data_IF_838233470060
#
_entry.id   IF_838233470060
#
_cell.length_a   1.000
_cell.length_b   1.000
_cell.length_c   1.000
_cell.angle_alpha   90.00
_cell.angle_beta   90.00
_cell.angle_gamma   90.00
#
_symmetry.space_group_name_H-M   'P 1'
#
loop_
_entity.id
_entity.type
_entity.pdbx_description
1 polymer ?
#
# COMPACT_ATOMS: atom_id res chain seq x y z
N UNK A 1 8.88 -24.59 -0.50
CA UNK A 1 7.86 -24.68 0.53
C UNK A 1 6.98 -24.56 -0.86
N UNK A 2 5.73 -24.42 -0.35
CA UNK A 2 4.33 -25.14 -1.34
C UNK A 2 3.60 -23.56 -1.73
N UNK A 3 3.70 -22.51 -0.77
CA UNK A 3 3.13 -21.44 -0.68
C UNK A 3 3.95 -20.39 -0.06
N UNK A 4 4.14 -19.72 -1.18
CA UNK A 4 4.97 -18.46 -0.34
C UNK A 4 4.40 -17.28 -0.67
N UNK A 5 3.73 -16.58 0.81
CA UNK A 5 2.88 -15.12 0.95
C UNK A 5 3.99 -13.66 0.78
N UNK A 6 4.17 -12.80 0.25
CA UNK A 6 4.78 -11.50 0.09
C UNK A 6 4.28 -10.22 0.68
N UNK A 7 4.28 -10.27 1.87
CA UNK A 7 3.52 -8.98 2.95
C UNK A 7 3.09 -9.40 3.76
N UNK A 8 3.65 -9.24 5.24
CA UNK A 8 2.97 -9.77 5.94
C UNK A 8 2.23 -8.47 7.20
N UNK A 9 0.90 -7.55 6.62
CA UNK A 9 0.02 -6.96 7.20
C UNK A 9 -1.00 -8.17 7.36
N UNK A 10 -2.08 -7.48 7.44
CA UNK A 10 -3.34 -8.49 7.85
C UNK A 10 -4.04 -9.14 7.20
N UNK A 11 -4.29 -8.82 5.92
CA UNK A 11 -4.13 -9.85 4.51
C UNK A 11 -2.87 -11.06 4.55
N UNK A 12 -1.99 -10.46 4.54
CA UNK A 12 -0.83 -11.33 4.53
C UNK A 12 -1.29 -12.69 5.72
N UNK A 13 -1.04 -11.42 7.16
CA UNK A 13 -1.59 -13.17 8.12
C UNK A 13 -2.53 -13.86 8.16
N UNK A 14 -3.64 -13.01 7.80
CA UNK A 14 -5.10 -14.00 7.32
C UNK A 14 -4.97 -15.16 6.55
N UNK A 15 -4.22 -14.55 5.51
CA UNK A 15 -4.27 -15.67 4.38
C UNK A 15 -3.00 -16.95 4.83
N UNK A 16 -2.09 -16.56 5.52
CA UNK A 16 -0.73 -17.24 6.16
C UNK A 16 -1.36 -18.21 7.28
N UNK A 17 -2.32 -17.68 8.20
CA UNK A 17 -3.30 -19.06 8.79
C UNK A 17 -4.50 -19.30 8.12
N UNK A 18 -4.76 -18.82 7.00
CA UNK A 18 -6.20 -19.89 6.21
C UNK A 18 -5.50 -21.47 5.50
N UNK A 19 -3.98 -21.08 5.29
CA UNK A 19 -2.85 -22.06 4.95
C UNK A 19 -2.09 -22.92 5.70
N UNK A 20 -1.81 -22.72 6.90
CA UNK A 20 -0.87 -23.04 7.48
C UNK A 20 -1.14 -24.27 8.28
N UNK A 21 -2.32 -24.88 7.73
CA UNK A 21 -3.01 -25.97 8.15
C UNK A 21 -2.47 -27.28 7.22
N UNK A 22 -2.57 -26.90 5.65
CA UNK A 22 -3.05 -27.55 4.38
C UNK A 22 -1.26 -27.52 3.96
N UNK A 23 -0.34 -26.68 4.31
CA UNK A 23 0.26 -26.50 3.14
C UNK A 23 2.04 -25.49 4.24
N UNK A 24 2.98 -26.24 3.37
CA UNK A 24 3.92 -25.50 3.85
C UNK A 24 3.96 -24.28 3.58
N UNK A 25 4.31 -23.08 4.24
CA UNK A 25 4.19 -21.74 4.16
C UNK A 25 5.51 -20.65 4.66
N UNK A 26 5.61 -20.23 3.91
CA UNK A 26 6.76 -18.57 4.35
C UNK A 26 6.00 -17.68 3.60
N UNK A 27 5.59 -16.82 5.26
CA UNK A 27 5.83 -15.14 4.55
C UNK A 27 6.80 -14.14 5.10
N UNK A 28 6.92 -13.62 3.51
CA UNK A 28 8.11 -12.47 3.68
C UNK A 28 7.99 -11.05 3.78
N UNK A 29 8.24 -10.74 4.48
CA UNK A 29 8.29 -9.24 4.63
C UNK A 29 9.06 -8.46 4.48
N UNK A 30 9.38 -7.35 4.02
CA UNK A 30 10.39 -5.75 3.81
C UNK A 30 10.82 -5.78 5.01
N UNK A 31 9.96 -5.29 6.00
CA UNK A 31 10.41 -4.43 6.99
C UNK A 31 11.21 -5.75 7.92
N UNK A 32 11.77 -5.40 9.14
CA UNK A 32 12.34 -6.59 10.45
C UNK A 32 11.67 -6.98 11.28
N UNK A 33 10.02 -6.67 10.83
CA UNK A 33 9.44 -7.14 12.37
C UNK A 33 7.83 -7.58 10.86
N UNK A 34 7.48 -8.54 11.62
CA UNK A 34 6.09 -8.91 10.83
C UNK A 34 4.76 -8.11 11.48
N UNK A 35 4.10 -8.07 10.48
CA UNK A 35 2.74 -7.11 10.65
C UNK A 35 2.96 -6.20 10.04
N UNK A 36 3.94 -5.35 9.17
CA UNK A 36 3.63 -4.05 8.07
C UNK A 36 3.82 -3.57 9.05
N UNK A 37 3.16 -2.15 8.63
CA UNK A 37 3.24 -0.77 9.19
C UNK A 37 3.00 -0.45 10.42
N UNK A 38 1.71 -1.52 11.34
CA UNK A 38 1.02 -1.61 12.17
C UNK A 38 1.36 -2.68 13.18
N UNK A 39 2.83 -3.38 13.13
CA UNK A 39 3.22 -4.66 13.32
C UNK A 39 2.68 -4.27 14.87
N UNK A 40 2.79 -3.43 15.48
CA UNK A 40 2.59 -3.42 17.03
C UNK A 40 0.94 -2.96 17.57
N UNK A 41 0.55 -3.29 16.72
CA UNK A 41 -1.15 -3.65 16.50
C UNK A 41 -1.46 -4.53 17.36
N UNK A 42 -2.54 -4.72 18.23
CA UNK A 42 -2.89 -6.24 19.01
C UNK A 42 -3.58 -7.06 17.93
N UNK A 43 -4.36 -6.13 16.93
CA UNK A 43 -4.60 -7.07 16.13
C UNK A 43 -3.92 -8.02 15.31
N UNK A 44 -2.55 -7.28 14.79
CA UNK A 44 -1.50 -8.01 13.63
C UNK A 44 -0.63 -8.72 14.78
N UNK A 45 -0.68 -8.65 16.05
CA UNK A 45 0.12 -9.62 16.90
C UNK A 45 -0.40 -10.55 17.07
N UNK A 46 -1.69 -10.76 16.61
CA UNK A 46 -2.55 -11.36 17.61
C UNK A 46 -2.60 -12.69 16.38
N UNK A 47 -2.69 -12.10 14.99
CA UNK A 47 -2.47 -12.89 13.90
C UNK A 47 -1.37 -13.74 14.07
N UNK A 48 -0.02 -12.52 14.28
CA UNK A 48 1.17 -13.17 13.81
C UNK A 48 1.00 -14.68 14.97
N UNK A 49 1.03 -14.48 15.89
CA UNK A 49 1.12 -15.37 17.15
C UNK A 49 0.26 -17.11 16.42
N UNK A 50 -0.99 -16.83 15.95
CA UNK A 50 -1.63 -17.51 15.46
C UNK A 50 -0.97 -18.73 14.55
N UNK A 51 -0.32 -17.54 13.43
CA UNK A 51 0.06 -18.49 12.38
C UNK A 51 1.17 -19.09 12.52
N UNK A 52 2.13 -18.61 13.59
CA UNK A 52 3.29 -18.83 14.33
C UNK A 52 2.98 -20.61 14.91
N UNK A 53 1.62 -20.28 15.66
CA UNK A 53 1.18 -21.63 16.41
C UNK A 53 0.74 -22.77 15.39
N UNK A 54 0.66 -22.44 13.72
CA UNK A 54 0.33 -23.11 12.83
C UNK A 54 1.45 -23.86 12.31
N UNK A 55 2.92 -23.57 12.48
CA UNK A 55 3.97 -23.75 12.03
C UNK A 55 4.39 -22.62 10.77
N UNK A 56 3.95 -21.77 10.04
CA UNK A 56 4.36 -21.00 9.41
C UNK A 56 5.36 -19.98 9.47
N UNK A 57 5.98 -20.38 8.40
CA UNK A 57 7.39 -19.99 8.77
C UNK A 57 7.77 -18.37 8.14
N UNK A 58 8.70 -17.55 9.17
CA UNK A 58 8.34 -15.92 8.64
C UNK A 58 10.24 -15.68 8.13
N UNK A 59 10.27 -14.83 7.08
CA UNK A 59 11.25 -13.68 6.47
C UNK A 59 10.94 -12.36 6.67
N UNK A 60 11.72 -11.84 7.69
CA UNK A 60 11.50 -10.72 8.03
C UNK A 60 12.74 -9.91 7.34
N UNK A 61 12.51 -8.38 7.03
CA UNK A 61 14.12 -7.94 6.20
C UNK A 61 14.08 -8.56 5.10
N UNK A 62 13.40 -9.27 4.53
CA UNK A 62 13.46 -9.89 3.04
C UNK A 62 11.94 -9.41 2.29
N UNK A 63 12.36 -9.07 1.68
CA UNK A 63 11.51 -8.37 -0.08
C UNK A 63 11.24 -9.20 -1.21
N UNK A 64 10.08 -9.91 -1.62
CA UNK A 64 9.86 -10.73 -2.56
C UNK A 64 10.02 -9.34 -3.95
N UNK A 65 11.24 -9.70 -4.58
CA UNK A 65 11.26 -9.00 -6.32
C UNK A 65 10.44 -9.49 -7.20
N UNK A 66 10.99 -10.84 -7.45
CA UNK A 66 10.52 -11.63 -8.81
C UNK A 66 9.57 -13.11 -8.46
N UNK A 67 9.29 -13.63 -9.22
CA UNK A 67 8.55 -14.67 -9.42
C UNK A 67 8.22 -14.87 -10.79
N UNK A 68 8.78 -16.32 -10.75
CA UNK A 68 9.59 -17.01 -12.16
C UNK A 68 8.74 -18.63 -12.23
N UNK A 69 7.20 -18.42 -11.22
CA UNK A 69 6.37 -19.41 -11.63
C UNK A 69 6.31 -20.70 -10.55
N UNK A 70 7.48 -21.01 -10.49
CA UNK A 70 8.00 -22.17 -8.95
C UNK A 70 8.85 -21.87 -8.31
N UNK A 71 9.22 -20.35 -8.38
CA UNK A 71 10.56 -19.96 -7.45
C UNK A 71 10.02 -18.40 -7.66
N UNK A 72 10.95 -18.21 -6.15
CA UNK A 72 10.72 -16.15 -6.28
C UNK A 72 12.17 -16.07 -5.76
N UNK A 73 12.43 -15.16 -6.61
CA UNK A 73 14.01 -13.82 -5.93
C UNK A 73 13.18 -13.53 -4.89
N UNK A 74 13.87 -13.67 -3.88
CA UNK A 74 14.12 -12.56 -2.19
C UNK A 74 15.05 -11.98 -1.98
N UNK A 75 15.52 -10.92 -1.39
CA UNK A 75 16.40 -9.72 -1.28
C UNK A 75 16.35 -9.31 0.19
N UNK A 76 17.42 -9.54 1.19
CA UNK A 76 17.38 -9.16 2.45
C UNK A 76 17.99 -10.49 3.50
N UNK A 77 17.36 -10.80 4.93
CA UNK A 77 17.99 -11.35 5.78
C UNK A 77 18.36 -12.44 5.23
N UNK A 78 17.00 -13.19 4.82
CA UNK A 78 16.87 -14.28 4.96
C UNK A 78 16.74 -14.63 2.62
N UNK A 79 17.90 -13.58 2.44
CA UNK A 79 17.22 -13.67 0.55
C UNK A 79 17.78 -14.91 -0.02
N UNK A 80 17.72 -15.22 -1.22
CA UNK A 80 17.67 -16.65 -1.70
C UNK A 80 16.61 -16.57 -3.38
N UNK A 81 16.88 -18.04 -4.00
CA UNK A 81 15.25 -18.33 -4.65
C UNK A 81 14.42 -19.59 -4.27
N UNK A 82 14.04 -19.35 -3.70
CA UNK A 82 13.63 -20.38 -2.79
C UNK A 82 12.74 -21.11 -3.73
N UNK A 83 12.22 -22.19 -3.98
CA UNK A 83 11.44 -23.10 -4.86
C UNK A 83 9.42 -22.56 -4.03
N UNK A 84 8.66 -22.71 -4.58
CA UNK A 84 7.00 -22.28 -3.97
C UNK A 84 6.37 -22.77 -5.27
N UNK A 85 5.35 -23.39 -4.87
CA UNK A 85 4.41 -23.55 -5.97
C UNK A 85 3.08 -22.61 -6.35
N UNK A 86 2.83 -21.35 -5.73
CA UNK A 86 1.87 -20.88 -5.70
C UNK A 86 2.69 -19.27 -4.97
N UNK A 87 2.38 -17.80 -5.65
CA UNK A 87 2.78 -16.93 -4.67
C UNK A 87 1.47 -16.26 -4.18
N UNK A 88 1.37 -15.77 -3.03
CA UNK A 88 0.15 -14.90 -2.58
C UNK A 88 1.01 -13.63 -2.67
N UNK A 89 0.20 -12.72 -3.25
CA UNK A 89 0.61 -11.27 -3.26
C UNK A 89 0.05 -10.12 -2.37
N UNK A 90 0.72 -9.86 -1.14
CA UNK A 90 -0.46 -9.51 -0.08
C UNK A 90 0.15 -8.32 0.65
N UNK A 91 1.32 -7.12 -0.27
CA UNK A 91 2.04 -6.19 -0.39
C UNK A 91 1.31 -4.58 -0.04
N UNK A 92 0.26 -4.58 0.39
CA UNK A 92 -0.90 -4.12 0.53
C UNK A 92 -1.07 -2.72 -0.47
N UNK A 93 -1.37 -1.90 0.03
CA UNK A 93 -1.73 -0.79 -1.23
C UNK A 93 -0.81 0.50 -0.36
N UNK A 94 -0.84 1.69 -1.88
CA UNK A 94 -0.57 3.17 -1.92
C UNK A 94 -1.77 4.14 -2.16
N UNK A 95 -1.76 5.27 -1.72
CA UNK A 95 -2.67 6.58 -2.64
C UNK A 95 -1.66 6.25 -4.34
N UNK A 96 -2.66 6.93 -4.81
CA UNK A 96 -2.25 7.45 -6.05
C UNK A 96 -0.98 8.37 -5.91
N UNK A 97 -0.09 8.40 -6.94
CA UNK A 97 0.78 9.24 -7.57
C UNK A 97 0.23 10.58 -7.97
N UNK A 98 0.81 11.99 -7.88
CA UNK A 98 0.78 12.58 -8.79
C UNK A 98 0.39 12.57 -9.86
N UNK A 99 0.72 11.93 -10.88
CA UNK A 99 0.41 11.67 -11.98
C UNK A 99 -0.60 10.71 -12.32
N UNK A 100 -1.13 9.90 -11.58
CA UNK A 100 -1.99 8.91 -11.81
C UNK A 100 -3.39 10.24 -11.23
N UNK A 101 -2.96 11.21 -10.10
CA UNK A 101 -4.13 12.00 -10.00
C UNK A 101 -4.38 13.00 -11.08
N UNK A 102 -3.67 13.55 -12.29
CA UNK A 102 -3.40 14.33 -13.35
C UNK A 102 -3.15 15.78 -12.74
N UNK A 103 -2.16 16.06 -11.93
CA UNK A 103 -1.74 17.10 -10.93
C UNK A 103 -0.16 17.42 -11.85
N UNK A 104 -0.59 18.35 -12.22
CA UNK A 104 0.49 18.70 -13.61
C UNK A 104 1.52 19.73 -12.32
N UNK A 105 2.49 20.15 -13.06
CA UNK A 105 3.30 21.70 -12.52
C UNK A 105 4.62 20.77 -11.55
N UNK A 106 5.49 21.73 -11.28
CA UNK A 106 7.00 21.66 -10.25
C UNK A 106 6.76 20.56 -9.68
N UNK A 107 8.02 19.88 -9.49
CA UNK A 107 8.14 18.62 -8.57
C UNK A 107 8.95 18.77 -7.22
N UNK A 108 7.85 19.39 -6.56
CA UNK A 108 8.68 20.69 -5.57
C UNK A 108 8.78 19.66 -4.31
N UNK A 109 9.74 19.94 -3.20
CA UNK A 109 9.41 19.41 -2.03
C UNK A 109 8.25 19.77 -1.28
N UNK A 110 8.10 19.39 -0.30
CA UNK A 110 6.57 19.37 0.41
C UNK A 110 4.93 18.48 -0.34
N UNK A 111 5.49 17.68 -1.29
CA UNK A 111 4.89 17.23 -2.11
C UNK A 111 4.42 15.48 -1.42
N UNK A 112 4.02 14.73 -0.72
CA UNK A 112 3.93 13.59 -0.03
C UNK A 112 2.87 12.90 -0.02
N UNK A 113 2.76 11.49 -0.23
CA UNK A 113 1.69 10.29 -0.12
C UNK A 113 1.47 10.36 1.18
N UNK A 114 0.07 10.00 1.50
CA UNK A 114 -0.52 9.75 3.00
C UNK A 114 0.35 9.03 3.96
N UNK A 115 0.55 7.69 3.18
CA UNK A 115 1.74 7.14 4.16
C UNK A 115 2.52 7.41 5.25
N UNK A 116 3.40 7.81 4.02
CA UNK A 116 4.45 9.10 4.52
C UNK A 116 4.38 10.20 5.86
N UNK A 117 3.40 10.84 5.17
CA UNK A 117 2.60 12.01 6.15
C UNK A 117 2.30 11.47 7.28
N UNK A 118 1.74 10.33 7.10
CA UNK A 118 0.82 9.48 8.66
C UNK A 118 2.51 9.17 9.66
N UNK A 119 3.46 8.55 8.98
CA UNK A 119 4.37 8.19 9.61
C UNK A 119 5.22 9.43 10.26
N UNK A 120 5.19 10.36 9.45
CA UNK A 120 5.77 11.78 10.16
C UNK A 120 4.88 12.17 11.20
N UNK A 121 3.70 12.00 11.39
CA UNK A 121 2.79 12.62 12.49
C UNK A 121 2.71 11.81 13.40
N UNK A 122 2.99 10.09 13.31
CA UNK A 122 3.45 9.46 14.43
C UNK A 122 4.49 9.44 15.34
N UNK A 123 5.57 10.08 14.40
CA UNK A 123 6.73 10.68 15.17
C UNK A 123 6.91 12.08 15.35
N UNK A 124 5.59 12.71 15.34
CA UNK A 124 5.39 13.96 16.17
C UNK A 124 6.18 15.04 15.41
N UNK A 125 6.71 14.97 14.01
CA UNK A 125 7.04 15.80 13.04
C UNK A 125 5.99 16.59 12.33
N UNK A 126 6.13 18.25 12.02
CA UNK A 126 5.09 18.73 11.50
C UNK A 126 5.20 18.61 9.91
N UNK A 127 4.42 18.53 9.54
CA UNK A 127 4.19 18.26 7.60
C UNK A 127 4.20 19.58 7.20
N UNK A 128 3.66 20.71 7.92
CA UNK A 128 3.73 22.25 7.24
C UNK A 128 3.08 23.27 8.17
N UNK A 129 2.81 24.44 7.51
CA UNK A 129 1.48 25.26 8.53
C UNK A 129 0.38 25.50 7.96
N UNK A 130 0.17 25.37 6.23
CA UNK A 130 -0.68 25.36 5.31
C UNK A 130 -1.03 24.55 4.61
N UNK A 131 -1.75 22.81 5.72
CA UNK A 131 -1.66 21.44 4.89
C UNK A 131 -2.98 21.29 3.85
N UNK A 132 -2.56 20.99 2.65
CA UNK A 132 -3.71 20.82 1.50
C UNK A 132 -3.87 19.32 1.75
N UNK A 133 -4.65 18.49 1.34
CA UNK A 133 -5.06 17.06 1.81
C UNK A 133 -6.09 16.90 0.56
N UNK A 134 -5.23 16.25 -0.21
CA UNK A 134 -5.76 16.07 -1.44
C UNK A 134 -6.76 14.12 -1.28
N UNK A 135 -7.96 14.28 -1.18
CA UNK A 135 -8.31 12.88 -1.32
C UNK A 135 -9.69 12.51 0.28
N UNK A 136 -11.05 12.10 -0.56
CA UNK A 136 -11.96 12.00 0.54
C UNK A 136 -11.54 10.65 1.51
N UNK A 137 -10.86 9.44 1.15
CA UNK A 137 -11.12 7.93 2.21
C UNK A 137 -10.23 7.90 3.21
N UNK A 138 -9.90 6.84 3.75
CA UNK A 138 -9.55 7.05 5.60
C UNK A 138 -8.32 7.19 5.57
N UNK A 139 -7.41 7.42 4.63
CA UNK A 139 -6.10 8.25 4.40
C UNK A 139 -6.20 9.71 4.76
N UNK A 140 -6.90 10.23 3.95
CA UNK A 140 -6.95 11.85 4.22
C UNK A 140 -7.92 12.30 5.81
N UNK A 141 -8.57 11.63 6.15
CA UNK A 141 -9.29 11.48 7.09
C UNK A 141 -8.47 11.30 8.49
N UNK A 142 -7.60 10.30 8.13
CA UNK A 142 -6.72 9.85 9.64
C UNK A 142 -4.96 11.02 9.27
N UNK A 143 -4.69 11.46 8.10
CA UNK A 143 -3.89 12.51 7.86
C UNK A 143 -4.65 13.60 8.90
N UNK A 144 -5.41 14.15 8.37
CA UNK A 144 -6.16 15.95 8.86
C UNK A 144 -6.55 15.66 10.32
N UNK A 145 -7.08 14.39 10.99
CA UNK A 145 -6.84 13.98 12.00
C UNK A 145 -5.55 14.24 13.24
N UNK A 146 -4.57 13.89 12.19
CA UNK A 146 -2.98 13.81 13.07
C UNK A 146 -2.70 15.31 12.63
N UNK A 147 -3.08 16.44 11.57
CA UNK A 147 -2.24 17.88 11.70
C UNK A 147 -3.04 18.40 12.18
N UNK A 148 -4.39 18.40 12.62
CA UNK A 148 -5.39 19.22 13.60
C UNK A 148 -5.09 19.43 14.49
N UNK A 149 -3.97 18.12 15.14
CA UNK A 149 -3.25 18.41 16.48
C UNK A 149 -2.34 19.45 16.57
N UNK A 150 -1.81 20.06 15.42
CA UNK A 150 -0.93 20.97 16.02
C UNK A 150 -0.74 21.93 14.82
N UNK A 151 -2.23 22.38 14.01
CA UNK A 151 -2.26 22.99 12.82
C UNK A 151 -3.91 23.58 12.35
N UNK A 152 -3.91 23.91 11.03
CA UNK A 152 -4.50 23.86 10.21
C UNK A 152 -4.64 23.22 8.89
N UNK A 153 -5.71 22.67 8.45
CA UNK A 153 -5.75 21.93 7.00
C UNK A 153 -6.66 21.71 5.95
N UNK A 154 -6.88 21.77 4.85
CA UNK A 154 -7.74 22.28 3.70
C UNK A 154 -7.66 20.65 3.20
N UNK A 155 -8.91 20.00 2.91
CA UNK A 155 -8.87 18.90 2.16
C UNK A 155 -9.94 19.04 1.42
N UNK A 156 -9.25 18.70 -0.10
CA UNK A 156 -10.04 18.57 -1.29
C UNK A 156 -10.43 17.16 -1.74
N UNK A 157 -11.10 17.45 -2.48
CA UNK A 157 -12.20 16.07 -2.81
C UNK A 157 -13.57 15.68 -2.06
N UNK A 158 -14.14 15.04 -2.26
CA UNK A 158 -15.67 14.04 -2.25
C UNK A 158 -15.05 13.77 -0.56
N UNK A 159 -16.05 14.14 0.15
CA UNK A 159 -16.29 13.62 1.80
C UNK A 159 -16.94 12.39 1.92
N UNK A 160 -16.31 10.97 1.21
CA UNK A 160 -16.73 9.91 1.68
C UNK A 160 -16.67 9.61 2.94
N UNK A 161 -15.94 10.08 4.10
CA UNK A 161 -15.52 10.05 5.54
C UNK A 161 -16.03 11.70 6.03
N UNK A 162 -16.13 11.11 7.39
CA UNK A 162 -16.61 12.61 7.94
C UNK A 162 -15.35 12.74 8.24
N UNK A 163 -14.80 14.41 8.45
CA UNK A 163 -13.55 14.69 8.81
C UNK A 163 -14.24 15.83 9.91
N UNK A 164 -12.58 15.69 10.61
CA UNK A 164 -12.71 16.93 11.78
C UNK A 164 -13.37 18.04 11.62
N UNK A 165 -14.00 18.69 12.44
CA UNK A 165 -14.83 20.03 12.53
C UNK A 165 -13.84 21.33 11.96
N UNK A 166 -12.61 21.14 12.15
CA UNK A 166 -11.59 22.03 11.94
C UNK A 166 -11.16 22.05 11.10
N UNK A 167 -11.38 21.51 10.23
CA UNK A 167 -10.79 20.93 9.00
C UNK A 167 -11.33 21.91 7.59
N UNK A 168 -11.01 22.55 6.77
CA UNK A 168 -11.54 23.45 6.10
C UNK A 168 -11.52 22.44 4.95
N UNK A 169 -13.21 22.27 4.30
CA UNK A 169 -12.96 20.94 3.16
C UNK A 169 -13.78 21.69 1.68
N UNK A 170 -13.17 21.35 0.71
CA UNK A 170 -13.09 21.82 -1.01
C UNK A 170 -14.04 20.52 -1.20
N UNK A 171 -15.56 20.48 -1.24
CA UNK A 171 -15.87 18.90 -2.01
C UNK A 171 -15.85 19.18 -3.52
N UNK A 172 -15.93 20.22 -4.28
CA UNK A 172 -16.31 20.05 -5.57
C UNK A 172 -14.36 20.86 -6.36
N UNK A 173 -13.75 20.70 -5.66
CA UNK A 173 -12.24 21.39 -6.11
C UNK A 173 -11.53 20.04 -6.49
N UNK A 174 -10.47 20.65 -7.34
CA UNK A 174 -9.78 19.24 -8.04
C UNK A 174 -8.11 20.16 -7.97
N UNK A 175 -7.15 19.83 -7.74
CA UNK A 175 -6.11 20.31 -7.66
C UNK A 175 -5.71 19.95 -9.15
N UNK A 176 -5.48 20.80 -9.90
CA UNK A 176 -5.18 20.09 -11.12
C UNK A 176 -3.09 20.86 -11.82
N UNK A 177 -2.53 21.60 -11.02
CA UNK A 177 -0.91 21.62 -10.75
C UNK A 177 -0.71 22.33 -9.02
N UNK A 178 0.84 21.97 -8.97
CA UNK A 178 1.67 22.03 -7.93
C UNK A 178 2.51 23.70 -8.35
N UNK A 179 2.55 24.32 -7.55
CA UNK A 179 3.23 25.95 -7.98
C UNK A 179 4.33 25.71 -7.07
N UNK A 180 5.52 26.07 -6.92
CA UNK A 180 6.89 26.80 -6.30
C UNK A 180 8.22 26.44 -6.66
N UNK A 181 9.25 26.39 -5.95
CA UNK A 181 10.35 25.75 -6.36
C UNK A 181 11.32 26.57 -4.89
N UNK A 182 12.02 25.89 -4.34
CA UNK A 182 12.35 24.50 -4.56
C UNK A 182 11.51 23.81 -3.45
N UNK A 183 10.24 24.40 -3.22
CA UNK A 183 9.11 23.82 -2.26
C UNK A 183 7.85 24.82 -3.03
N UNK A 184 6.88 23.66 -2.75
CA UNK A 184 5.41 23.78 -2.75
C UNK A 184 5.74 25.49 -1.86
N UNK A 185 4.32 26.23 -2.79
CA UNK A 185 3.95 27.47 -1.92
C UNK A 185 2.59 27.97 -2.42
N UNK A 186 1.78 26.82 -3.54
CA UNK A 186 0.73 27.23 -3.69
C UNK A 186 0.45 25.76 -4.74
N UNK A 187 -1.15 25.24 -4.75
CA UNK A 187 -1.63 24.30 -5.42
C UNK A 187 -2.97 25.44 -6.21
N UNK A 188 -2.68 24.85 -7.57
CA UNK A 188 -4.03 25.37 -8.40
C UNK A 188 -4.92 24.61 -8.56
N UNK A 189 -6.16 25.47 -8.36
CA UNK A 189 -7.25 24.38 -7.95
C UNK A 189 -7.88 24.65 -8.80
N UNK A 190 -9.15 23.74 -9.36
CA UNK A 190 -10.15 24.14 -9.94
C UNK A 190 -11.67 23.38 -9.60
N UNK A 191 -13.06 24.20 -10.24
CA UNK A 191 -14.30 23.38 -9.49
C UNK A 191 -14.56 23.50 -10.52
N UNK A 192 -13.96 23.44 -12.10
CA UNK A 192 -14.97 23.30 -13.38
C UNK A 192 -15.02 24.31 -13.82
N UNK A 193 -15.79 25.46 -13.28
CA UNK A 193 -15.99 26.58 -13.40
C UNK A 193 -14.70 28.05 -13.83
N UNK A 194 -14.32 27.83 -12.73
CA UNK A 194 -12.98 29.00 -12.01
C UNK A 194 -11.70 28.08 -12.06
N UNK A 195 -10.70 28.86 -11.91
CA UNK A 195 -9.43 28.25 -11.84
C UNK A 195 -8.69 29.43 -10.42
N UNK A 196 -8.33 28.87 -9.32
CA UNK A 196 -8.06 29.67 -8.84
C UNK A 196 -6.29 29.06 -7.54
N UNK A 197 -5.40 29.90 -7.27
CA UNK A 197 -4.21 29.22 -6.50
C UNK A 197 -5.13 29.11 -4.48
N UNK A 198 -4.27 28.52 -4.19
CA UNK A 198 -4.55 28.05 -2.61
C UNK A 198 -3.18 28.15 -1.50
N UNK A 199 -2.47 28.92 -1.32
CA UNK A 199 -1.51 28.51 -0.52
C UNK A 199 -1.49 27.70 0.12
N UNK A 200 0.00 27.09 0.57
CA UNK A 200 0.45 25.76 0.65
C UNK A 200 1.52 25.62 1.28
N UNK A 201 2.18 25.15 2.25
CA UNK A 201 3.31 24.90 2.37
C UNK A 201 3.66 23.05 2.26
N UNK A 202 2.33 22.34 2.48
CA UNK A 202 2.76 21.19 1.69
C UNK A 202 1.49 20.71 1.15
N UNK A 203 1.51 19.88 0.54
CA UNK A 203 0.32 18.90 -0.23
C UNK A 203 0.51 17.18 0.17
N UNK A 204 -0.72 16.91 0.64
CA UNK A 204 -0.92 15.23 1.09
C UNK A 204 -1.25 14.84 0.42
N UNK A 205 -1.00 13.46 -0.64
CA UNK A 205 -1.80 12.78 -1.99
C UNK A 205 -2.33 11.64 -0.69
N UNK A 206 -3.72 11.90 -0.77
CA UNK A 206 -4.64 10.71 0.07
C UNK A 206 -5.51 10.18 -1.00
N UNK A 207 -5.60 9.86 -2.16
CA UNK A 207 -6.84 10.02 -2.84
C UNK A 207 -5.91 8.51 -3.47
N UNK A 208 -7.60 7.68 -3.23
CA UNK A 208 -7.71 6.29 -4.02
C UNK A 208 -6.73 4.82 -3.34
N UNK A 209 -6.86 4.08 -3.69
CA UNK A 209 -6.23 2.49 -2.40
C UNK A 209 -5.77 1.62 -3.88
N UNK A 210 -4.18 2.12 -4.32
CA UNK A 210 -4.01 1.30 -5.58
C UNK A 210 -3.59 0.38 -4.94
N UNK A 211 -3.59 -1.11 -5.22
CA UNK A 211 -2.46 -2.31 -5.06
C UNK A 211 -0.92 -2.23 -5.18
N UNK A 212 -0.23 -2.37 -4.13
CA UNK A 212 1.18 -2.77 -4.83
C UNK A 212 1.85 -3.37 -5.44
N UNK A 213 1.83 -3.72 -6.73
CA UNK A 213 1.68 -4.73 -7.62
C UNK A 213 3.13 -4.90 -8.34
N UNK A 214 4.00 -4.53 -7.17
CA UNK A 214 5.56 -4.79 -7.58
C UNK A 214 6.53 -6.07 -7.32
N UNK A 215 6.39 -6.52 -7.66
CA UNK A 215 7.15 -8.14 -7.89
C UNK A 215 6.59 -8.78 -9.27
N UNK A 216 8.05 -8.74 -10.14
CA UNK A 216 8.75 -8.79 -11.46
C UNK A 216 8.00 -10.12 -11.75
N UNK A 217 7.25 -10.44 -12.64
CA UNK A 217 6.70 -11.60 -13.08
C UNK A 217 5.34 -11.78 -12.29
N UNK A 218 4.73 -11.09 -11.31
CA UNK A 218 3.45 -11.04 -10.38
C UNK A 218 2.55 -9.86 -10.67
N UNK A 219 2.67 -9.55 -12.26
CA UNK A 219 2.21 -8.04 -12.21
C UNK A 219 0.50 -8.06 -12.87
N UNK A 220 0.44 -9.31 -13.19
CA UNK A 220 -0.84 -9.34 -14.18
C UNK A 220 -1.19 -11.20 -13.59
N UNK A 221 -2.66 -10.95 -13.56
CA UNK A 221 -3.46 -12.39 -13.41
C UNK A 221 -2.74 -13.57 -13.92
N UNK A 222 -2.34 -14.35 -13.11
CA UNK A 222 -1.00 -15.78 -13.49
C UNK A 222 -1.60 -17.25 -12.95
N UNK A 223 -1.82 -18.29 -13.03
CA UNK A 223 -2.42 -19.17 -12.37
C UNK A 223 -1.83 -19.90 -11.15
N UNK A 224 -0.22 -19.44 -11.25
CA UNK A 224 0.58 -19.49 -9.69
C UNK A 224 0.16 -18.34 -9.05
N UNK A 225 -0.41 -17.39 -9.15
CA UNK A 225 -0.24 -16.09 -8.47
C UNK A 225 -2.17 -15.53 -8.33
N UNK A 226 -1.46 -15.46 -6.61
CA UNK A 226 -3.08 -14.72 -5.90
C UNK A 226 -2.76 -13.69 -5.06
N UNK A 227 -3.76 -12.43 -5.89
CA UNK A 227 -3.76 -11.49 -5.05
C UNK A 227 -4.25 -11.62 -3.87
N UNK A 228 -4.11 -10.72 -3.06
CA UNK A 228 -4.78 -10.52 -1.67
C UNK A 228 -4.90 -8.87 -1.41
N UNK A 229 -5.09 -8.27 -2.37
CA UNK A 229 -5.43 -6.91 -2.40
C UNK A 229 -6.79 -6.35 -3.47
N UNK A 230 -7.77 -6.16 -2.62
CA UNK A 230 -8.86 -5.41 -3.18
C UNK A 230 -8.41 -4.04 -4.38
N UNK A 231 -9.54 -3.58 -5.16
CA UNK A 231 -9.40 -2.22 -5.89
C UNK A 231 -10.24 -1.95 -5.48
N UNK A 232 -11.25 -1.32 -4.84
CA UNK A 232 -12.26 -0.52 -4.20
C UNK A 232 -11.76 -0.37 -2.72
N UNK A 233 -11.79 1.00 -1.74
CA UNK A 233 -11.28 1.08 -0.70
C UNK A 233 -12.58 0.89 0.65
N UNK A 234 -13.92 1.16 -0.30
CA UNK A 234 -14.88 1.25 0.48
C UNK A 234 -15.29 0.16 0.95
N UNK A 235 -15.41 -1.00 0.42
CA UNK A 235 -15.86 -2.58 0.59
C UNK A 235 -14.38 -3.29 1.27
N UNK A 236 -13.55 -3.11 1.07
CA UNK A 236 -11.87 -4.03 1.24
C UNK A 236 -12.05 -3.98 2.79
N UNK A 237 -12.09 -5.24 3.15
CA UNK A 237 -12.08 -5.98 4.50
C UNK A 237 -10.08 -6.76 4.36
N UNK A 238 -9.09 -6.61 4.82
CA UNK A 238 -8.26 -7.10 4.69
C UNK A 238 -7.96 -8.75 4.98
N UNK A 239 -8.68 -8.76 6.59
CA UNK A 239 -8.82 -10.14 6.90
C UNK A 239 -9.42 -11.02 6.43
N UNK A 240 -10.96 -10.68 5.34
CA UNK A 240 -11.56 -11.53 4.52
C UNK A 240 -10.95 -11.73 3.31
N UNK A 241 -9.86 -10.55 2.43
CA UNK A 241 -9.45 -10.72 1.33
C UNK A 241 -8.07 -11.50 1.49
N UNK A 242 -7.42 -12.10 2.60
CA UNK A 242 -6.48 -12.60 3.19
C UNK A 242 -6.86 -14.12 3.30
N UNK A 243 -8.42 -14.14 3.75
CA UNK A 243 -9.02 -15.49 3.77
C UNK A 243 -9.41 -16.26 2.54
N UNK A 244 -9.92 -15.24 1.48
CA UNK A 244 -10.18 -15.45 0.24
C UNK A 244 -9.29 -16.17 -0.66
N UNK A 245 -7.58 -15.08 -0.43
CA UNK A 245 -6.60 -15.52 -1.19
C UNK A 245 -6.44 -17.18 -0.93
N UNK A 246 -6.27 -17.45 0.42
CA UNK A 246 -5.83 -18.67 1.31
C UNK A 246 -6.69 -19.48 0.18
N UNK A 247 -7.97 -19.75 0.42
CA UNK A 247 -8.61 -20.37 -0.89
C UNK A 247 -8.86 -20.70 -1.72
N UNK A 248 -8.39 -19.74 -2.54
CA UNK A 248 -7.80 -19.46 -4.19
C UNK A 248 -6.44 -20.63 -4.19
N UNK A 249 -5.34 -20.16 -3.05
CA UNK A 249 -4.40 -20.48 -3.70
C UNK A 249 -4.38 -21.62 -3.27
N UNK A 250 -5.07 -22.38 -2.24
CA UNK A 250 -5.20 -23.87 -1.93
C UNK A 250 -5.40 -24.84 -3.22
N UNK A 251 -6.60 -24.47 -3.56
CA UNK A 251 -7.28 -24.21 -5.19
C UNK A 251 -6.34 -24.80 -6.80
N UNK A 252 -5.17 -24.16 -6.27
CA UNK A 252 -4.39 -23.45 -7.61
C UNK A 252 -2.87 -24.38 -7.48
N UNK A 253 -3.38 -25.17 -6.91
CA UNK A 253 -1.66 -26.25 -6.26
C UNK A 253 -1.27 -26.55 -7.88
N UNK A 254 -0.23 -26.17 -8.25
CA UNK A 254 0.08 -26.37 -10.12
C UNK A 254 1.05 -27.91 -9.61
N UNK A 255 0.73 -28.94 -10.42
CA UNK A 255 2.03 -29.98 -10.88
C UNK A 255 3.03 -29.50 -11.45
N UNK A 256 4.02 -29.94 -10.39
CA UNK A 256 5.75 -29.24 -10.60
C UNK A 256 6.02 -29.05 -12.12
N UNK A 257 5.85 -27.93 -13.14
CA UNK A 257 6.10 -27.41 -14.61
C UNK A 257 6.91 -26.68 -14.38
N UNK A 258 8.30 -26.39 -14.45
CA UNK A 258 9.36 -24.89 -14.34
C UNK A 258 8.81 -23.93 -15.76
N UNK A 259 8.97 -23.02 -15.79
CA UNK A 259 8.53 -21.94 -17.03
C UNK A 259 9.36 -20.95 -16.44
N UNK A 260 10.69 -20.81 -17.68
CA UNK A 260 11.72 -19.20 -17.24
C UNK A 260 10.73 -18.34 -17.69
N UNK A 261 10.70 -17.48 -16.74
CA UNK A 261 10.04 -15.92 -16.95
C UNK A 261 10.99 -15.13 -17.72
N UNK A 262 10.75 -14.90 -19.11
CA UNK A 262 12.41 -13.98 -19.12
C UNK A 262 12.13 -12.31 -18.37
N UNK A 263 13.38 -11.95 -18.51
CA UNK A 263 13.50 -10.41 -17.78
C UNK A 263 13.33 -9.67 -19.06
N UNK A 264 12.63 -8.82 -18.43
CA UNK A 264 12.03 -7.77 -19.22
C UNK A 264 12.12 -6.38 -18.97
N UNK A 265 13.32 -6.15 -17.76
CA UNK A 265 14.01 -5.03 -17.23
C UNK A 265 14.94 -4.22 -18.75
N UNK A 266 14.36 -3.37 -19.51
CA UNK A 266 15.28 -2.39 -20.53
C UNK A 266 15.18 -3.11 -22.09
N UNK A 267 14.23 -3.59 -22.23
CA UNK A 267 14.10 -4.00 -23.89
C UNK A 267 13.01 -3.45 -24.06
N UNK A 268 13.11 -2.44 -24.66
CA UNK A 268 11.72 -1.89 -25.70
C UNK A 268 10.80 -3.12 -26.44
N UNK A 269 10.08 -3.20 -26.31
CA UNK A 269 8.24 -4.03 -27.35
C UNK A 269 8.80 -3.31 -28.22
#
# INVERSE_FOLDING_TARGET
MDIAVAGSGLAGLSCAIGLGRDANVVVYERLPVIGGEHWDDPAHRDLRLRAERLGVGFAPGTQVVRWEGDRLLAVGQSGGVPAAGVLVVATGHRPRTRAELGVNGARTGGVLPATVALHLLERRVRLGHDVVILGGGHWARDVAAGVIKAGTCTVIGSSLTEFPRSAQILPEAQVIRTIGTPRIRFVELSDGHRTWTLACDSLVLADGHIPYRNIDGAVLDRPDVVFAQGGDERDWDAIEAGAQAATRALDRRPSHRHVPTTLRIGHPS
#
